data_IF_014301617117
#
_entry.id   IF_014301617117
#
_cell.length_a   1.000
_cell.length_b   1.000
_cell.length_c   1.000
_cell.angle_alpha   90.00
_cell.angle_beta   90.00
_cell.angle_gamma   90.00
#
_symmetry.space_group_name_H-M   'P 1'
#
loop_
_entity.id
_entity.type
_entity.pdbx_description
1 polymer ?
#
# COMPACT_ATOMS: atom_id res chain seq x y z
N UNK A 1 1.37 23.78 17.79
CA UNK A 1 1.90 23.96 16.20
C UNK A 1 0.69 23.95 15.05
N UNK A 2 0.69 24.74 14.00
CA UNK A 2 -0.32 24.99 13.62
C UNK A 2 -0.82 23.96 12.61
N UNK A 3 -1.84 23.24 12.22
CA UNK A 3 -2.13 22.01 11.64
C UNK A 3 -1.63 22.13 10.19
N UNK A 4 -1.22 21.49 9.06
CA UNK A 4 -0.78 21.95 7.94
C UNK A 4 -2.02 21.58 7.53
N UNK A 5 -2.19 22.42 6.18
CA UNK A 5 -3.46 22.04 5.65
C UNK A 5 -3.11 21.06 4.52
N UNK A 6 -4.05 20.06 3.73
CA UNK A 6 -3.63 19.44 2.41
C UNK A 6 -2.97 20.23 1.06
N UNK A 7 -3.78 21.60 1.27
CA UNK A 7 -2.68 22.57 -0.18
C UNK A 7 -1.30 22.72 0.47
N UNK A 8 -0.78 23.02 1.58
CA UNK A 8 0.56 23.26 2.11
C UNK A 8 1.98 21.73 1.87
N UNK A 9 1.32 20.89 2.25
CA UNK A 9 1.54 19.34 1.79
C UNK A 9 1.32 19.43 0.36
N UNK A 10 0.10 19.50 -0.73
CA UNK A 10 1.08 19.28 -2.14
C UNK A 10 1.69 20.08 -2.36
N UNK A 11 2.25 21.82 -1.88
CA UNK A 11 2.61 22.61 -2.63
C UNK A 11 3.86 22.13 -1.89
N UNK A 12 4.44 21.68 -0.81
CA UNK A 12 5.72 21.35 -0.37
C UNK A 12 5.92 20.06 -0.92
N UNK A 13 5.16 19.29 -1.43
CA UNK A 13 5.61 18.25 -2.42
C UNK A 13 5.86 18.44 -3.52
N UNK A 14 4.54 18.95 -4.38
CA UNK A 14 4.98 19.33 -5.88
C UNK A 14 6.46 20.54 -5.97
N UNK A 15 7.06 21.40 -4.82
CA UNK A 15 8.56 22.08 -5.18
C UNK A 15 9.45 21.03 -5.52
N UNK A 16 9.26 19.77 -4.06
CA UNK A 16 10.26 18.79 -4.42
C UNK A 16 10.29 17.70 -5.30
N UNK A 17 8.91 17.07 -5.81
CA UNK A 17 9.04 16.11 -6.48
C UNK A 17 8.88 16.27 -8.00
N UNK A 18 7.64 17.79 -8.21
CA UNK A 18 7.09 17.93 -9.40
C UNK A 18 6.35 16.77 -9.74
N UNK A 19 6.68 16.36 -11.02
CA UNK A 19 5.61 15.58 -12.23
C UNK A 19 6.17 14.42 -11.91
N UNK A 20 7.19 13.88 -10.63
CA UNK A 20 6.87 12.24 -9.74
C UNK A 20 5.93 11.86 -8.89
N UNK A 21 5.02 13.23 -8.74
CA UNK A 21 4.11 12.99 -7.94
C UNK A 21 2.60 12.98 -9.08
N UNK A 22 1.78 12.32 -9.43
CA UNK A 22 0.71 12.23 -10.18
C UNK A 22 -0.85 11.70 -9.64
N UNK A 23 -2.03 11.77 -10.25
CA UNK A 23 -3.28 11.58 -9.63
C UNK A 23 -3.70 11.93 -8.60
N UNK A 24 -3.12 13.47 -8.11
CA UNK A 24 -3.49 13.84 -6.80
C UNK A 24 -4.94 14.56 -7.09
N UNK A 25 -5.75 13.77 -5.70
CA UNK A 25 -6.66 13.74 -5.66
C UNK A 25 -7.66 13.84 -3.95
N UNK A 26 -8.67 14.28 -3.22
CA UNK A 26 -8.87 14.66 -2.33
C UNK A 26 -10.26 13.81 -1.71
N UNK A 27 -10.36 12.30 -2.07
CA UNK A 27 -11.83 11.95 -1.56
C UNK A 27 -12.09 11.50 -0.11
N UNK A 28 -12.81 12.39 0.29
CA UNK A 28 -13.40 12.39 1.67
C UNK A 28 -12.54 13.02 2.31
N UNK A 29 -11.92 14.06 2.17
CA UNK A 29 -10.99 14.94 2.52
C UNK A 29 -9.47 14.04 3.12
N UNK A 30 -9.34 12.61 2.41
CA UNK A 30 -8.04 11.79 2.46
C UNK A 30 -7.24 12.38 1.26
N UNK A 31 -6.00 13.19 1.31
CA UNK A 31 -5.38 13.42 0.37
C UNK A 31 -4.48 12.12 -0.18
N UNK A 32 -4.35 12.37 -1.42
CA UNK A 32 -3.83 10.64 -2.20
C UNK A 32 -3.16 11.47 -3.69
N UNK A 33 -2.55 10.70 -3.81
CA UNK A 33 -1.12 10.93 -4.67
C UNK A 33 -0.85 9.52 -5.21
N UNK A 34 -0.37 9.72 -6.07
CA UNK A 34 0.47 8.64 -6.78
C UNK A 34 2.05 8.44 -6.85
N UNK A 35 2.60 7.88 -7.28
CA UNK A 35 4.25 7.67 -7.41
C UNK A 35 5.03 6.88 -8.55
N UNK A 36 6.00 6.80 -9.01
CA UNK A 36 6.81 5.45 -9.58
C UNK A 36 7.19 5.00 -7.92
N UNK A 37 7.34 3.26 -8.76
CA UNK A 37 7.94 2.61 -7.76
C UNK A 37 9.24 3.22 -7.45
N UNK A 38 10.37 3.61 -8.35
CA UNK A 38 12.04 4.37 -8.19
C UNK A 38 11.53 5.41 -7.40
N UNK A 39 10.95 5.94 -7.05
CA UNK A 39 10.70 7.37 -6.19
C UNK A 39 9.62 7.28 -4.71
N UNK A 40 9.21 5.77 -4.60
CA UNK A 40 8.47 5.78 -3.44
C UNK A 40 9.78 6.03 -2.32
N UNK A 41 10.65 5.41 -2.17
CA UNK A 41 11.42 5.41 -0.78
C UNK A 41 11.96 7.19 -0.48
N UNK A 42 11.81 7.38 -1.55
CA UNK A 42 12.81 9.13 -2.06
C UNK A 42 11.57 10.10 -1.07
N UNK A 43 10.40 9.90 -1.48
CA UNK A 43 8.98 10.23 -1.41
C UNK A 43 8.72 9.89 0.24
N UNK A 44 8.64 8.57 0.64
CA UNK A 44 8.19 8.16 2.39
C UNK A 44 9.27 8.91 3.41
N UNK A 45 10.81 8.92 2.46
CA UNK A 45 11.85 9.85 3.61
C UNK A 45 11.62 11.08 3.55
N UNK A 46 11.23 11.75 2.78
CA UNK A 46 11.01 13.17 3.03
C UNK A 46 10.12 13.47 3.48
N UNK A 47 8.78 12.75 3.79
CA UNK A 47 7.27 13.33 4.68
C UNK A 47 7.90 12.46 6.24
N UNK A 48 8.60 11.87 5.59
CA UNK A 48 8.72 11.48 7.24
C UNK A 48 9.20 12.19 8.14
N UNK A 49 10.64 12.67 7.42
CA UNK A 49 11.58 13.32 8.14
C UNK A 49 11.21 15.01 7.90
N UNK A 50 10.31 15.31 7.23
CA UNK A 50 10.49 16.36 7.44
C UNK A 50 9.26 17.09 8.33
N UNK A 51 10.13 18.42 9.32
CA UNK A 51 9.50 18.75 10.29
C UNK A 51 7.82 19.77 10.45
N UNK A 52 7.56 20.02 8.87
CA UNK A 52 6.77 20.78 8.81
C UNK A 52 5.41 19.71 8.98
N UNK A 53 5.40 18.46 8.28
CA UNK A 53 4.02 17.26 7.74
C UNK A 53 4.08 16.18 8.73
N UNK A 54 5.85 16.28 8.93
CA UNK A 54 6.41 15.27 9.88
C UNK A 54 5.17 13.77 9.99
N UNK A 55 5.12 13.06 8.93
CA UNK A 55 4.05 11.72 8.80
C UNK A 55 5.20 10.08 9.35
N UNK A 56 5.53 10.11 10.82
CA UNK A 56 5.49 10.20 11.64
C UNK A 56 5.50 7.85 12.12
N UNK A 57 3.84 7.90 11.37
CA UNK A 57 3.60 6.32 11.23
C UNK A 57 2.64 5.90 10.21
N UNK A 58 3.07 4.60 10.05
CA UNK A 58 2.59 4.56 8.55
C UNK A 58 1.62 3.50 9.61
N UNK A 59 0.24 3.85 9.12
CA UNK A 59 -1.09 3.12 9.73
C UNK A 59 -1.08 1.99 9.13
N UNK A 60 -1.15 1.88 8.23
CA UNK A 60 -1.13 0.66 6.88
C UNK A 60 -0.53 0.71 5.26
N UNK A 61 -0.15 -0.62 5.25
CA UNK A 61 0.46 -0.91 4.11
C UNK A 61 -0.39 -1.98 3.53
N UNK A 62 -0.98 -2.23 2.21
CA UNK A 62 -1.46 -3.29 1.48
C UNK A 62 -1.33 -2.79 0.38
N UNK A 63 -2.01 -4.12 -0.84
CA UNK A 63 -2.04 -4.03 -1.84
C UNK A 63 -3.15 -4.38 -2.55
N UNK A 64 -3.72 -3.74 -3.90
CA UNK A 64 -4.76 -4.01 -4.73
C UNK A 64 -4.95 -4.29 -5.79
N UNK A 65 -5.48 -5.43 -6.37
CA UNK A 65 -5.14 -5.93 -7.78
C UNK A 65 -6.58 -5.20 -8.64
N UNK A 66 -5.68 -4.78 -9.21
CA UNK A 66 -6.57 -3.98 -10.82
C UNK A 66 -6.91 -5.25 -11.99
N UNK A 67 -7.04 -5.99 -12.05
CA UNK A 67 -7.06 -7.28 -12.84
C UNK A 67 -6.96 -6.62 -14.98
N UNK A 68 -8.14 -5.89 -15.04
CA UNK A 68 -8.62 -5.42 -15.71
C UNK A 68 -7.14 -3.83 -16.65
N UNK A 69 -6.20 -3.61 -15.80
CA UNK A 69 -5.02 -2.81 -16.28
C UNK A 69 -3.97 -3.74 -16.09
N UNK A 70 -4.28 -5.28 -15.51
CA UNK A 70 -2.79 -5.71 -15.32
C UNK A 70 -1.74 -5.02 -14.54
N UNK A 71 -2.57 -4.94 -13.24
CA UNK A 71 -2.09 -3.92 -12.38
C UNK A 71 -2.00 -4.42 -10.74
N UNK A 72 -0.88 -4.15 -9.76
CA UNK A 72 -1.20 -4.44 -8.42
C UNK A 72 -0.46 -3.15 -7.86
N UNK A 73 -1.46 -2.14 -7.42
CA UNK A 73 -1.60 -1.13 -6.52
C UNK A 73 -0.64 -1.48 -5.21
N UNK A 74 0.43 -0.88 -4.52
CA UNK A 74 0.51 -0.98 -3.17
C UNK A 74 0.15 0.44 -2.57
N UNK A 75 -0.56 0.23 -1.43
CA UNK A 75 -1.23 1.67 -1.15
C UNK A 75 -0.47 1.94 0.26
N UNK A 76 0.02 3.26 0.86
CA UNK A 76 0.42 3.32 1.94
C UNK A 76 -0.99 4.46 2.84
N UNK A 77 -0.82 4.17 3.61
CA UNK A 77 -1.47 5.04 4.83
C UNK A 77 -0.52 5.26 5.65
N UNK A 78 -0.91 7.36 5.92
CA UNK A 78 0.26 7.76 6.79
C UNK A 78 -0.52 8.45 7.50
N UNK A 79 0.33 8.96 8.78
CA UNK A 79 -0.82 9.42 10.06
C UNK A 79 0.82 10.37 10.20
N UNK A 80 0.73 11.58 10.49
CA UNK A 80 1.07 12.81 11.19
C UNK A 80 0.64 12.57 12.66
N UNK A 81 1.02 11.72 13.69
CA UNK A 81 0.71 12.04 15.07
C UNK A 81 0.69 13.51 15.93
N UNK A 82 1.45 14.15 14.92
CA UNK A 82 1.81 15.10 15.49
C UNK A 82 0.66 16.05 14.99
N UNK A 83 0.30 16.31 13.88
CA UNK A 83 -0.67 17.21 13.02
C UNK A 83 -1.79 16.90 13.22
N UNK A 84 -1.99 15.12 13.33
CA UNK A 84 -2.88 14.50 12.88
C UNK A 84 -3.85 14.39 11.57
N UNK A 85 -2.70 14.80 10.38
CA UNK A 85 -2.57 14.68 9.22
C UNK A 85 -2.49 13.15 8.73
N UNK A 86 -3.91 12.76 7.58
CA UNK A 86 -3.67 11.51 7.31
C UNK A 86 -3.10 11.54 5.32
N UNK A 87 -2.39 10.88 4.97
CA UNK A 87 -2.31 11.29 3.18
C UNK A 87 -2.14 9.57 2.89
N UNK A 88 -2.80 9.26 1.96
CA UNK A 88 -2.51 8.29 0.73
C UNK A 88 -1.36 8.07 0.00
N UNK A 89 -1.19 7.18 0.07
CA UNK A 89 0.38 7.08 -1.19
C UNK A 89 0.16 5.86 -2.16
N UNK A 90 -0.16 5.78 -3.45
CA UNK A 90 -0.52 4.80 -4.11
C UNK A 90 0.82 4.47 -5.31
N UNK A 91 1.46 3.14 -5.25
CA UNK A 91 2.77 3.03 -6.44
C UNK A 91 1.73 1.54 -7.13
N UNK A 92 1.66 1.82 -8.35
CA UNK A 92 1.14 0.77 -9.69
C UNK A 92 2.04 0.11 -9.99
N UNK A 93 2.37 -0.89 -10.00
CA UNK A 93 3.22 -1.99 -10.58
C UNK A 93 2.56 -2.88 -11.55
N UNK A 94 3.43 -3.50 -12.18
CA UNK A 94 2.90 -4.64 -13.33
C UNK A 94 2.43 -5.87 -12.86
N UNK A 95 1.73 -6.18 -13.01
CA UNK A 95 1.28 -8.17 -12.53
C UNK A 95 2.11 -9.14 -12.34
N UNK A 96 2.73 -8.90 -13.66
CA UNK A 96 3.49 -9.62 -14.10
C UNK A 96 5.20 -10.21 -13.24
N UNK A 97 5.15 -8.55 -12.78
CA UNK A 97 6.57 -8.80 -11.56
C UNK A 97 6.59 -7.37 -10.69
N UNK A 98 5.71 -7.68 -9.79
CA UNK A 98 5.22 -6.62 -9.32
C UNK A 98 6.14 -7.07 -7.88
N UNK A 99 7.09 -5.82 -8.06
CA UNK A 99 8.49 -5.58 -7.57
C UNK A 99 8.96 -3.68 -6.73
N UNK A 100 8.55 -3.93 -5.85
CA UNK A 100 9.43 -2.66 -5.49
C UNK A 100 10.20 -2.34 -3.82
N UNK A 101 10.54 -1.27 -3.42
CA UNK A 101 11.94 -1.21 -2.25
C UNK A 101 10.39 -1.54 -1.47
N UNK A 102 11.73 -2.01 -0.13
CA UNK A 102 10.95 -1.82 1.20
C UNK A 102 10.80 -0.54 1.80
N UNK A 103 9.92 -0.55 2.42
CA UNK A 103 9.53 0.48 3.41
C UNK A 103 10.06 0.16 5.12
N UNK A 104 10.56 -1.04 4.69
CA UNK A 104 10.86 -1.23 6.13
C UNK A 104 11.88 -0.77 7.10
N UNK A 105 12.67 0.06 6.48
CA UNK A 105 13.88 0.88 6.76
C UNK A 105 13.21 1.82 7.44
N UNK A 106 12.23 2.58 6.80
CA UNK A 106 11.42 3.70 7.89
C UNK A 106 10.73 3.08 8.55
N UNK A 107 10.14 2.72 8.50
CA UNK A 107 9.20 2.05 9.74
C UNK A 107 9.13 0.53 10.01
N UNK A 108 9.26 0.31 11.22
CA UNK A 108 9.43 -1.37 11.90
C UNK A 108 8.03 -1.95 11.50
N UNK A 109 7.17 -1.07 11.67
CA UNK A 109 5.59 -2.22 11.40
C UNK A 109 5.56 -2.42 9.54
N UNK A 110 6.67 -1.68 8.52
CA UNK A 110 6.20 -2.32 7.43
C UNK A 110 6.38 -3.64 7.30
N UNK A 111 7.80 -4.09 7.74
CA UNK A 111 7.75 -5.08 8.08
C UNK A 111 6.87 -6.11 7.96
N UNK A 112 5.84 -6.39 8.65
CA UNK A 112 4.96 -7.22 8.66
C UNK A 112 3.52 -7.16 7.87
N UNK A 113 3.86 -5.98 7.42
CA UNK A 113 2.55 -5.19 6.47
C UNK A 113 3.10 -5.53 5.01
N UNK A 114 4.48 -5.46 5.00
CA UNK A 114 5.00 -6.14 4.07
C UNK A 114 4.77 -7.64 3.30
N UNK A 115 5.08 -8.11 4.48
CA UNK A 115 5.12 -9.69 4.90
C UNK A 115 3.61 -9.92 4.14
N UNK A 116 2.35 -9.44 4.73
CA UNK A 116 1.33 -9.87 4.21
C UNK A 116 0.69 -8.96 3.16
N UNK A 117 1.44 -8.61 2.40
CA UNK A 117 0.93 -7.77 0.45
C UNK A 117 1.63 -8.96 0.04
N UNK A 118 2.85 -9.36 0.71
CA UNK A 118 3.57 -10.00 -0.60
C UNK A 118 2.86 -11.95 -0.33
N UNK A 119 2.30 -12.22 1.13
CA UNK A 119 1.29 -13.17 1.15
C UNK A 119 0.23 -13.51 0.57
N UNK A 120 -0.38 -12.54 0.43
CA UNK A 120 -1.60 -12.46 -0.45
C UNK A 120 -1.80 -11.95 -2.13
N UNK A 121 -0.87 -10.76 -2.28
CA UNK A 121 -0.50 -10.17 -3.46
C UNK A 121 0.74 -10.81 -4.45
N UNK A 122 1.30 -11.17 -3.73
CA UNK A 122 2.66 -11.38 -4.57
C UNK A 122 3.37 -10.62 -4.65
N UNK A 123 3.70 -9.51 -4.21
CA UNK A 123 4.42 -8.43 -4.41
C UNK A 123 5.96 -8.61 -3.59
N UNK A 124 7.05 -8.15 -4.38
CA UNK A 124 8.36 -8.60 -3.92
C UNK A 124 8.69 -7.43 -3.08
N UNK A 125 8.91 -7.27 -1.99
CA UNK A 125 9.59 -5.86 -1.62
C UNK A 125 11.15 -6.26 -1.40
N UNK A 126 11.96 -5.35 -2.57
CA UNK A 126 13.01 -5.47 -2.57
C UNK A 126 14.18 -4.77 -1.37
N UNK A 127 15.27 -5.98 -0.73
CA UNK A 127 15.50 -5.09 0.56
C UNK A 127 15.03 -5.86 1.76
N UNK A 128 13.88 -6.49 1.88
CA UNK A 128 13.23 -6.76 3.04
C UNK A 128 13.83 -7.68 3.72
N UNK A 129 13.97 -7.95 5.29
CA UNK A 129 15.35 -8.37 5.65
C UNK A 129 14.55 -9.92 6.09
N UNK A 130 13.50 -10.30 6.23
CA UNK A 130 12.75 -11.93 5.78
C UNK A 130 11.31 -11.65 5.08
N UNK A 131 11.43 -11.71 3.92
CA UNK A 131 10.09 -11.52 3.08
C UNK A 131 9.92 -12.87 2.84
N UNK A 132 8.54 -13.57 3.43
CA UNK A 132 8.33 -14.94 3.83
C UNK A 132 6.37 -14.62 4.04
N UNK A 133 6.14 -15.67 3.38
CA UNK A 133 4.50 -15.97 4.28
C UNK A 133 3.78 -15.92 5.70
N UNK A 134 3.13 -14.66 5.94
CA UNK A 134 2.73 -14.85 7.78
C UNK A 134 1.37 -15.52 7.79
N UNK A 135 0.61 -15.43 6.74
CA UNK A 135 -0.90 -15.68 7.46
C UNK A 135 -1.10 -17.26 6.90
N UNK A 136 -0.60 -17.41 5.23
CA UNK A 136 -1.13 -18.66 4.55
C UNK A 136 0.26 -19.22 5.13
N UNK A 137 -0.14 -20.90 4.35
CA UNK A 137 0.74 -22.24 4.96
C UNK A 137 2.15 -22.13 3.92
N UNK A 138 2.98 -21.96 4.05
CA UNK A 138 4.18 -21.92 3.15
C UNK A 138 4.06 -22.77 1.60
N UNK A 139 3.76 -23.76 1.66
CA UNK A 139 3.17 -25.01 0.59
C UNK A 139 2.54 -24.18 -0.70
N UNK A 140 1.42 -22.95 -0.24
CA UNK A 140 0.30 -22.61 -0.97
C UNK A 140 1.34 -21.78 -2.06
N UNK A 141 1.09 -22.68 -3.21
CA UNK A 141 1.76 -21.70 -4.54
C UNK A 141 0.97 -20.69 -5.00
N UNK A 142 0.16 -19.83 -4.56
CA UNK A 142 -0.83 -18.86 -4.86
C UNK A 142 -0.83 -17.77 -4.20
N UNK A 143 -1.27 -16.37 -4.29
CA UNK A 143 -1.80 -15.38 -3.86
C UNK A 143 -3.24 -15.47 -3.49
N UNK A 144 -3.59 -15.28 -2.42
CA UNK A 144 -5.09 -15.87 -2.44
C UNK A 144 -6.19 -14.99 -3.12
N UNK A 145 -5.66 -13.31 -2.48
CA UNK A 145 -6.13 -12.26 -2.86
C UNK A 145 -6.41 -11.33 -4.11
N UNK A 146 -5.32 -12.42 -5.14
CA UNK A 146 -6.04 -11.72 -6.75
C UNK A 146 -6.94 -12.34 -7.09
N UNK A 147 -7.67 -11.48 -7.92
CA UNK A 147 -9.19 -11.45 -8.40
C UNK A 147 -9.46 -12.72 -8.98
N UNK A 148 -8.34 -13.07 -9.20
CA UNK A 148 -8.65 -14.91 -10.44
C UNK A 148 -8.87 -16.00 -9.32
N UNK A 149 -8.45 -15.59 -7.99
CA UNK A 149 -9.14 -16.95 -7.23
C UNK A 149 -10.15 -15.92 -6.05
N UNK A 150 -11.51 -16.74 -6.60
CA UNK A 150 -12.67 -16.26 -6.27
C UNK A 150 -12.52 -16.86 -4.48
N UNK A 151 -13.92 -16.52 -4.07
CA UNK A 151 -13.71 -16.27 -2.21
C UNK A 151 -14.19 -17.68 -2.65
N UNK A 152 -15.46 -18.42 -2.77
CA UNK A 152 -15.99 -19.61 -2.96
C UNK A 152 -16.49 -20.38 -4.41
N UNK A 153 -16.12 -21.62 -4.01
CA UNK A 153 -15.92 -22.36 -5.76
C UNK A 153 -17.12 -22.38 -6.33
N UNK A 154 -17.56 -21.55 -7.18
CA UNK A 154 -18.81 -21.77 -8.22
C UNK A 154 -19.40 -23.28 -8.12
N UNK A 155 -18.72 -23.98 -8.28
CA UNK A 155 -18.97 -25.25 -8.79
C UNK A 155 -19.05 -25.79 -7.68
N UNK A 156 -19.13 -25.93 -6.14
CA UNK A 156 -19.04 -26.63 -5.20
C UNK A 156 -20.29 -26.63 -5.10
N UNK A 157 -20.27 -28.71 -4.81
CA UNK A 157 -21.30 -29.23 -4.54
C UNK A 157 -21.61 -29.42 -3.13
N UNK A 158 -20.69 -29.42 -1.97
CA UNK A 158 -20.68 -30.05 -0.84
C UNK A 158 -21.27 -28.86 0.33
N UNK A 159 -21.22 -27.61 -0.21
CA UNK A 159 -21.86 -26.76 0.74
C UNK A 159 -23.57 -27.01 0.67
N UNK A 160 -23.56 -27.58 2.03
CA UNK A 160 -25.54 -27.08 2.37
C UNK A 160 -25.52 -25.60 3.02
N UNK A 161 -25.78 -24.70 2.82
CA UNK A 161 -26.17 -23.44 3.52
C UNK A 161 -27.63 -23.37 4.04
N UNK A 162 -27.71 -24.69 5.17
CA UNK A 162 -28.95 -25.12 5.33
C UNK A 162 -29.22 -23.51 6.61
N UNK A 163 -28.26 -23.00 6.78
CA UNK A 163 -28.46 -22.02 8.29
C UNK A 163 -27.98 -20.48 7.90
N UNK A 164 -28.03 -20.40 6.60
CA UNK A 164 -27.60 -19.20 5.92
C UNK A 164 -28.23 -18.73 4.86
N UNK A 165 -29.26 -19.35 4.64
CA UNK A 165 -30.48 -19.15 3.59
C UNK A 165 -29.58 -18.60 2.49
N UNK A 166 -28.89 -19.08 1.94
CA UNK A 166 -28.38 -19.33 0.35
C UNK A 166 -28.09 -20.85 -0.28
#
# INVERSE_FOLDING_TARGET
MAKATNTEIIDLLGEKFGEQLFDVTEPYGLLTFSTTKDRIIDVLSFIKENGKVNFNFLTDLTGVHYPEKNQIAVVYHLHSMVSGIRLRLKVFLHENDPAIPTASTLWNSANWMERETYDFFGVKFEGHPDLRRILNMDELNVHPMLKQYPLEDPNRVDKKDEYFGR
#
